data_IF_044955685891
#
_entry.id   IF_044955685891
#
_cell.length_a   1.000
_cell.length_b   1.000
_cell.length_c   1.000
_cell.angle_alpha   90.00
_cell.angle_beta   90.00
_cell.angle_gamma   90.00
#
_symmetry.space_group_name_H-M   'P 1'
#
loop_
_entity.id
_entity.type
_entity.pdbx_description
1 polymer ?
#
# COMPACT_ATOMS: atom_id res chain seq x y z
N UNK A 1 37.48 -19.55 43.82
CA UNK A 1 36.95 -20.08 42.67
C UNK A 1 35.64 -18.79 42.65
N UNK A 2 36.42 -18.39 41.09
CA UNK A 2 36.51 -17.55 40.62
C UNK A 2 35.87 -17.05 39.17
N UNK A 3 35.65 -19.10 38.80
CA UNK A 3 35.41 -18.92 37.02
C UNK A 3 33.74 -18.90 36.94
N UNK A 4 32.74 -18.81 37.72
CA UNK A 4 31.23 -18.74 37.73
C UNK A 4 30.98 -17.41 37.44
N UNK A 5 31.63 -16.10 37.67
CA UNK A 5 31.63 -14.58 37.17
C UNK A 5 31.58 -14.60 35.53
N UNK A 6 32.78 -15.13 35.30
CA UNK A 6 32.84 -14.72 33.57
C UNK A 6 32.29 -15.21 32.55
N UNK A 7 31.74 -16.99 33.06
CA UNK A 7 30.35 -17.04 32.17
C UNK A 7 29.39 -16.42 31.99
N UNK A 8 28.65 -15.88 32.87
CA UNK A 8 27.72 -14.86 33.06
C UNK A 8 28.24 -13.43 32.00
N UNK A 9 29.14 -12.73 32.21
CA UNK A 9 29.41 -11.74 31.26
C UNK A 9 29.11 -12.11 30.10
N UNK A 10 29.74 -13.03 29.73
CA UNK A 10 30.22 -13.63 27.83
C UNK A 10 28.89 -13.82 27.53
N UNK A 11 27.35 -14.40 28.00
CA UNK A 11 26.68 -14.72 27.80
C UNK A 11 25.45 -13.87 26.97
N UNK A 12 25.88 -12.61 28.42
CA UNK A 12 24.80 -11.30 28.16
C UNK A 12 25.04 -10.78 26.65
N UNK A 13 26.54 -10.65 26.46
CA UNK A 13 27.25 -10.18 25.31
C UNK A 13 26.70 -10.56 24.27
N UNK A 14 26.41 -11.64 24.15
CA UNK A 14 26.12 -12.73 22.49
C UNK A 14 24.06 -12.30 22.47
N UNK A 15 23.67 -12.14 23.86
CA UNK A 15 22.18 -11.84 23.44
C UNK A 15 22.01 -10.20 23.31
N UNK A 16 22.79 -9.16 24.21
CA UNK A 16 22.34 -8.08 23.68
C UNK A 16 22.88 -7.38 21.99
N UNK A 17 24.00 -8.47 21.76
CA UNK A 17 24.41 -8.01 20.05
C UNK A 17 23.06 -8.43 19.29
N UNK A 18 22.94 -9.42 19.78
CA UNK A 18 21.80 -9.97 18.91
C UNK A 18 20.13 -9.50 19.18
N UNK A 19 19.55 -8.87 20.13
CA UNK A 19 18.69 -7.77 20.25
C UNK A 19 18.62 -6.69 19.64
N UNK A 20 20.44 -6.18 19.66
CA UNK A 20 20.66 -4.59 18.76
C UNK A 20 20.26 -4.87 17.03
N UNK A 21 20.97 -5.94 16.92
CA UNK A 21 20.79 -6.68 15.38
C UNK A 21 19.62 -6.65 15.35
N UNK A 22 18.54 -7.16 15.90
CA UNK A 22 17.14 -7.70 15.75
C UNK A 22 16.49 -6.08 15.62
N UNK A 23 16.77 -5.17 17.23
CA UNK A 23 16.36 -4.09 16.98
C UNK A 23 16.74 -3.02 15.34
N UNK A 24 17.68 -3.03 15.11
CA UNK A 24 18.43 -2.89 14.10
C UNK A 24 17.27 -3.04 12.79
N UNK A 25 17.37 -4.31 12.82
CA UNK A 25 16.94 -4.61 11.49
C UNK A 25 15.30 -4.65 11.25
N UNK A 26 14.61 -4.63 12.48
CA UNK A 26 12.91 -3.94 12.60
C UNK A 26 12.97 -2.43 12.55
N UNK A 27 14.15 -1.62 12.77
CA UNK A 27 14.24 -0.02 12.39
C UNK A 27 14.26 -0.09 10.99
N UNK A 28 15.28 -0.76 10.36
CA UNK A 28 15.29 -1.14 8.64
C UNK A 28 14.43 -1.29 8.20
N UNK A 29 13.13 -2.34 8.66
CA UNK A 29 12.49 -2.77 8.17
C UNK A 29 11.00 -1.96 8.33
N UNK A 30 11.00 -1.07 9.64
CA UNK A 30 9.88 -0.03 9.39
C UNK A 30 10.19 1.31 8.26
N UNK A 31 10.96 1.43 8.01
CA UNK A 31 12.21 2.60 7.00
C UNK A 31 11.57 1.68 5.87
N UNK A 32 11.87 0.47 5.26
CA UNK A 32 11.46 0.21 3.70
C UNK A 32 10.35 -0.01 3.63
N UNK A 33 9.39 -0.53 5.01
CA UNK A 33 7.76 -0.12 5.06
C UNK A 33 7.33 1.64 4.57
N UNK A 34 7.68 1.97 5.36
CA UNK A 34 7.27 3.24 5.08
C UNK A 34 7.81 3.93 3.55
N UNK A 35 9.05 3.77 3.44
CA UNK A 35 9.09 3.99 1.84
C UNK A 35 8.27 3.41 0.49
N UNK A 36 7.82 2.17 0.68
CA UNK A 36 7.15 1.39 0.01
C UNK A 36 5.40 1.94 0.14
N UNK A 37 5.22 2.65 1.33
CA UNK A 37 4.28 3.29 1.33
C UNK A 37 3.91 4.64 0.95
N UNK A 38 4.58 5.35 0.85
CA UNK A 38 5.19 6.82 0.18
C UNK A 38 4.95 6.49 -1.01
N UNK A 39 5.78 5.85 -1.35
CA UNK A 39 6.26 5.29 -3.03
C UNK A 39 4.88 5.09 -3.80
N UNK A 40 3.97 4.45 -3.35
CA UNK A 40 2.75 4.03 -4.14
C UNK A 40 1.84 5.06 -3.93
N UNK A 41 1.79 6.05 -3.21
CA UNK A 41 0.71 7.10 -3.02
C UNK A 41 1.12 8.35 -4.03
N UNK A 42 2.65 8.18 -3.90
CA UNK A 42 3.70 9.21 -4.73
C UNK A 42 3.11 8.97 -6.03
N UNK A 43 2.52 7.61 -6.46
CA UNK A 43 3.08 6.98 -7.70
C UNK A 43 1.65 7.35 -8.17
N UNK A 44 0.68 7.36 -7.68
CA UNK A 44 -1.46 7.65 -6.93
C UNK A 44 -1.36 8.99 -7.80
N UNK A 45 -0.41 9.57 -7.20
CA UNK A 45 -0.93 11.54 -7.40
C UNK A 45 0.17 11.79 -8.75
N UNK A 46 0.82 11.13 -8.84
CA UNK A 46 1.63 11.92 -10.17
C UNK A 46 1.13 10.31 -11.54
N UNK A 47 0.00 9.60 -11.31
CA UNK A 47 -0.87 8.80 -12.43
C UNK A 47 -1.26 9.94 -13.83
N UNK A 48 -0.53 9.25 -14.50
CA UNK A 48 -1.35 10.23 -16.01
C UNK A 48 -2.84 9.90 -16.06
N UNK A 49 -3.34 10.69 -16.79
CA UNK A 49 -5.16 10.35 -17.38
C UNK A 49 -4.84 9.21 -18.45
N UNK A 50 -3.29 9.01 -19.20
CA UNK A 50 -3.44 7.25 -20.03
C UNK A 50 -2.85 6.03 -19.27
N UNK A 51 -2.08 6.21 -18.59
CA UNK A 51 -1.40 4.97 -18.01
C UNK A 51 -1.15 4.79 -16.68
N UNK A 52 -1.75 4.16 -15.82
CA UNK A 52 -1.24 4.21 -14.08
C UNK A 52 -0.12 2.90 -14.44
N UNK A 53 0.84 3.36 -13.75
CA UNK A 53 2.02 2.43 -13.53
C UNK A 53 2.23 2.39 -11.89
N UNK A 54 1.95 1.26 -11.02
CA UNK A 54 2.41 0.99 -9.51
C UNK A 54 3.13 0.33 -9.69
N UNK A 55 4.04 0.16 -8.86
CA UNK A 55 5.65 -0.58 -8.18
C UNK A 55 4.90 -0.52 -6.69
N UNK A 56 4.25 -1.84 -6.10
CA UNK A 56 3.87 -2.22 -4.91
C UNK A 56 5.27 -3.26 -4.24
N UNK A 57 6.05 -3.76 -5.32
CA UNK A 57 6.90 -4.60 -4.92
C UNK A 57 8.08 -4.80 -5.59
N UNK A 58 9.15 -5.61 -4.94
CA UNK A 58 10.36 -5.61 -5.43
C UNK A 58 10.04 -6.52 -7.12
N UNK A 59 9.10 -7.28 -7.41
CA UNK A 59 8.97 -8.47 -8.69
C UNK A 59 7.55 -7.53 -9.57
N UNK A 60 7.96 -6.34 -9.74
CA UNK A 60 7.13 -6.04 -10.90
C UNK A 60 6.50 -4.82 -10.81
N UNK A 61 5.59 -4.24 -11.80
CA UNK A 61 4.63 -3.49 -12.07
C UNK A 61 3.13 -3.62 -12.28
N UNK A 62 2.11 -3.08 -12.24
CA UNK A 62 0.80 -3.01 -12.33
C UNK A 62 0.31 -1.81 -12.94
N UNK A 63 0.23 -2.48 -14.61
CA UNK A 63 -0.20 -0.98 -15.55
C UNK A 63 -1.60 -1.32 -15.73
N UNK A 64 -2.50 -0.21 -16.15
CA UNK A 64 -3.84 0.09 -16.10
C UNK A 64 -3.85 1.12 -16.85
N UNK A 65 -4.41 0.30 -18.06
CA UNK A 65 -4.65 1.33 -19.26
C UNK A 65 -5.73 2.46 -19.20
N UNK A 66 -6.23 3.37 -18.98
CA UNK A 66 -7.36 4.54 -18.36
C UNK A 66 -7.66 4.91 -19.41
N UNK A 67 -7.18 4.54 -20.58
CA UNK A 67 -8.45 4.46 -22.05
C UNK A 67 -9.07 3.93 -22.34
N UNK A 68 -8.65 2.19 -21.88
CA UNK A 68 -9.38 1.03 -22.19
C UNK A 68 -10.63 1.25 -20.45
N UNK A 69 -12.04 0.41 -21.68
CA UNK A 69 -12.57 0.37 -20.59
C UNK A 69 -12.41 -0.99 -19.33
N UNK A 70 -12.81 -0.35 -18.19
CA UNK A 70 -12.64 -1.65 -17.22
C UNK A 70 -13.25 -2.86 -17.56
N UNK A 71 -12.21 -3.74 -17.94
CA UNK A 71 -12.81 -5.33 -17.67
C UNK A 71 -13.15 -5.70 -16.79
N UNK A 72 -12.86 -5.33 -15.64
CA UNK A 72 -13.22 -6.08 -14.42
C UNK A 72 -15.05 -5.24 -13.83
N UNK A 73 -15.23 -4.76 -14.47
CA UNK A 73 -16.83 -4.60 -13.83
C UNK A 73 -17.59 -4.08 -14.97
N UNK A 74 -19.14 -4.19 -14.76
CA UNK A 74 -19.85 -4.02 -15.93
C UNK A 74 -20.71 -2.82 -16.01
N UNK A 75 -19.54 -1.90 -15.74
CA UNK A 75 -20.58 -0.05 -15.91
C UNK A 75 -20.19 0.27 -16.81
N UNK A 76 -19.20 -0.36 -17.92
CA UNK A 76 -18.99 0.32 -19.27
C UNK A 76 -17.75 1.34 -18.83
N UNK A 77 -17.32 1.85 -18.28
CA UNK A 77 -16.30 3.01 -17.55
C UNK A 77 -15.05 2.95 -18.00
N UNK A 78 -14.77 3.70 -18.44
CA UNK A 78 -12.95 3.74 -18.46
C UNK A 78 -12.48 3.84 -17.30
N UNK A 79 -10.55 2.71 -17.00
CA UNK A 79 -10.04 2.33 -16.24
C UNK A 79 -9.67 3.66 -15.57
N UNK A 80 -9.79 4.82 -15.53
CA UNK A 80 -9.28 5.74 -15.01
C UNK A 80 -8.78 5.11 -13.15
N UNK A 81 -8.03 6.48 -13.14
CA UNK A 81 -7.57 6.26 -10.92
C UNK A 81 -8.55 6.37 -10.22
N UNK A 82 -9.54 7.82 -10.69
CA UNK A 82 -10.95 7.70 -10.06
C UNK A 82 -11.55 6.61 -10.01
N UNK A 83 -12.17 5.49 -11.30
CA UNK A 83 -12.77 4.43 -10.98
C UNK A 83 -12.11 3.27 -10.50
N UNK A 84 -10.30 3.34 -11.07
CA UNK A 84 -10.40 2.78 -9.80
C UNK A 84 -10.29 2.41 -8.23
N UNK A 85 -9.80 3.70 -7.85
CA UNK A 85 -10.17 3.70 -6.10
C UNK A 85 -11.70 4.00 -5.75
N UNK A 86 -12.74 4.43 -6.27
CA UNK A 86 -13.85 5.12 -5.82
C UNK A 86 -14.79 4.14 -6.69
N UNK A 87 -15.11 4.40 -7.63
CA UNK A 87 -16.46 3.82 -8.36
C UNK A 87 -16.48 2.17 -8.51
N UNK A 88 -14.99 1.75 -8.86
CA UNK A 88 -14.95 0.25 -9.47
C UNK A 88 -15.77 -1.01 -8.28
N UNK A 89 -17.11 -1.40 -8.71
CA UNK A 89 -17.61 -2.44 -7.63
C UNK A 89 -17.49 -3.61 -7.40
N UNK A 90 -16.08 -4.03 -8.44
CA UNK A 90 -15.00 -5.18 -8.02
C UNK A 90 -14.16 -5.16 -6.57
N UNK A 91 -14.23 -3.57 -6.41
CA UNK A 91 -12.92 -3.11 -5.34
C UNK A 91 -13.66 -2.53 -4.05
N UNK A 92 -14.79 -2.88 -4.47
CA UNK A 92 -16.21 -2.48 -3.27
C UNK A 92 -16.22 -2.90 -1.79
N UNK A 93 -15.44 -4.19 -2.09
CA UNK A 93 -15.16 -4.45 -0.21
C UNK A 93 -14.16 -4.28 0.20
N UNK A 94 -12.77 -4.03 -0.45
CA UNK A 94 -11.56 -3.77 -0.44
C UNK A 94 -11.93 -1.94 0.14
N UNK A 95 -12.79 -1.29 -0.29
CA UNK A 95 -12.75 0.04 -0.76
C UNK A 95 -13.77 0.73 0.82
N UNK A 96 -14.59 -0.93 0.82
CA UNK A 96 -14.92 0.13 2.27
C UNK A 96 -13.63 -0.48 3.47
N UNK A 97 -13.64 -1.40 3.19
CA UNK A 97 -12.40 -2.28 4.27
C UNK A 97 -11.82 -1.14 4.89
N UNK A 98 -10.51 -0.26 3.67
CA UNK A 98 -9.65 0.65 3.71
C UNK A 98 -10.47 2.30 4.20
N UNK A 99 -11.34 2.67 3.03
CA UNK A 99 -11.38 3.94 2.75
C UNK A 99 -12.60 4.15 3.11
N UNK A 100 -13.59 3.94 3.47
CA UNK A 100 -15.11 4.34 3.59
C UNK A 100 -15.19 5.47 4.55
N UNK A 101 -13.70 5.93 5.48
CA UNK A 101 -13.69 6.72 5.87
C UNK A 101 -13.05 7.89 5.61
N UNK A 102 -12.59 7.88 4.61
CA UNK A 102 -11.90 8.99 3.78
C UNK A 102 -12.50 9.48 2.53
N UNK A 103 -13.44 8.96 2.05
CA UNK A 103 -14.51 9.17 0.81
C UNK A 103 -15.80 9.86 1.65
N UNK A 104 -15.21 11.25 1.68
CA UNK A 104 -16.11 11.99 1.90
C UNK A 104 -16.45 12.97 1.06
N UNK A 105 -17.84 12.67 0.31
CA UNK A 105 -18.45 13.26 -0.20
C UNK A 105 -19.58 12.84 -1.51
N UNK A 106 -20.09 13.40 -2.47
CA UNK A 106 -21.16 13.07 -3.16
C UNK A 106 -19.60 12.43 -4.45
N UNK A 107 -20.29 11.04 -4.86
CA UNK A 107 -19.34 10.11 -5.63
C UNK A 107 -18.88 11.14 -7.03
N UNK A 108 -19.63 12.26 -7.63
CA UNK A 108 -19.64 12.98 -8.70
C UNK A 108 -19.04 14.33 -8.51
N UNK A 109 -18.03 14.81 -7.58
CA UNK A 109 -17.62 16.36 -7.36
C UNK A 109 -15.90 15.98 -8.47
N UNK A 110 -15.13 14.61 -7.62
CA UNK A 110 -14.37 14.64 -8.11
C UNK A 110 -13.36 14.98 -6.97
N UNK A 111 -13.91 15.91 -5.82
CA UNK A 111 -13.43 15.68 -4.29
C UNK A 111 -13.07 14.61 -3.48
N UNK A 112 -13.58 14.13 -3.95
CA UNK A 112 -13.11 12.59 -3.10
C UNK A 112 -12.07 11.57 -3.76
N UNK A 113 -11.30 11.88 -4.86
CA UNK A 113 -10.40 11.73 -5.25
C UNK A 113 -9.21 12.62 -4.64
N UNK A 114 -9.29 14.01 -4.67
CA UNK A 114 -8.27 15.03 -4.16
C UNK A 114 -8.13 14.61 -2.39
N UNK A 115 -9.22 14.44 -1.89
CA UNK A 115 -9.35 14.20 -0.21
C UNK A 115 -8.52 12.99 0.16
N UNK A 116 -8.77 12.09 -0.79
CA UNK A 116 -8.16 10.58 -0.50
C UNK A 116 -7.12 10.31 -1.02
N UNK A 117 -6.56 11.13 -1.78
CA UNK A 117 -4.80 11.30 -2.05
C UNK A 117 -3.96 12.45 -1.34
N UNK A 118 -4.81 13.41 -1.00
CA UNK A 118 -4.38 14.47 0.25
C UNK A 118 -4.15 13.67 1.33
N UNK A 119 -2.94 12.95 1.89
CA UNK A 119 -2.73 12.25 3.18
C UNK A 119 -2.43 13.04 4.19
N UNK A 120 -3.06 12.97 5.11
CA UNK A 120 -3.50 13.72 6.37
C UNK A 120 -2.43 12.79 7.79
N UNK A 121 -2.66 11.74 7.82
CA UNK A 121 -1.99 11.07 8.90
C UNK A 121 -1.44 9.58 8.34
N UNK A 122 -0.41 8.83 9.09
CA UNK A 122 -0.02 7.79 8.81
C UNK A 122 -0.83 6.50 8.62
N UNK A 123 -1.84 6.92 9.37
CA UNK A 123 -3.12 5.37 9.27
C UNK A 123 -3.56 5.42 8.03
N UNK A 124 -3.67 6.92 7.20
CA UNK A 124 -4.86 7.12 6.04
C UNK A 124 -3.27 6.50 5.31
N UNK A 125 -2.03 6.58 5.33
CA UNK A 125 -1.07 6.37 4.45
C UNK A 125 -1.33 4.64 4.23
N UNK A 126 -1.59 4.29 5.69
CA UNK A 126 -1.35 2.58 5.41
C UNK A 126 -2.56 2.30 4.83
N UNK A 127 -3.79 2.55 5.13
CA UNK A 127 -5.44 2.14 4.61
C UNK A 127 -5.24 2.39 2.99
N UNK A 128 -4.93 3.74 2.57
CA UNK A 128 -4.59 3.53 1.33
C UNK A 128 -3.52 2.42 0.29
N UNK A 129 -2.28 2.42 1.37
CA UNK A 129 -1.61 1.54 0.75
C UNK A 129 -2.06 -0.03 0.75
N UNK A 130 -2.83 -0.59 1.69
CA UNK A 130 -3.37 -1.64 2.01
C UNK A 130 -4.79 -1.64 0.76
N UNK A 131 -5.13 -1.28 0.84
CA UNK A 131 -6.02 -0.80 -0.45
C UNK A 131 -5.44 -0.75 -1.73
N UNK A 132 -4.65 -0.02 -2.11
CA UNK A 132 -4.28 -0.33 -3.81
C UNK A 132 -3.68 -1.79 -3.43
N UNK A 133 -2.84 -2.22 -2.75
CA UNK A 133 -2.10 -3.65 -3.05
C UNK A 133 -3.08 -4.63 -2.53
N UNK A 134 -4.12 -4.68 -2.12
CA UNK A 134 -5.44 -5.60 -2.22
C UNK A 134 -5.86 -5.26 -3.62
N UNK A 135 -6.34 -4.56 -3.79
CA UNK A 135 -7.06 -4.12 -5.02
C UNK A 135 -5.90 -4.45 -6.06
N UNK A 136 -4.95 -4.53 -6.52
CA UNK A 136 -3.98 -4.55 -7.62
C UNK A 136 -3.66 -6.31 -7.31
N UNK A 137 -3.84 -7.35 -6.28
CA UNK A 137 -3.68 -8.38 -6.13
C UNK A 137 -5.03 -9.42 -6.54
N UNK A 138 -6.26 -8.65 -6.14
CA UNK A 138 -7.51 -8.77 -6.65
C UNK A 138 -8.02 -8.97 -8.36
N UNK A 139 -7.43 -7.39 -8.81
CA UNK A 139 -7.06 -7.58 -10.37
C UNK A 139 -6.15 -8.57 -10.84
N UNK A 140 -4.89 -8.56 -9.99
CA UNK A 140 -4.05 -9.61 -11.17
C UNK A 140 -4.51 -11.09 -10.84
N UNK A 141 -5.58 -11.59 -9.83
CA UNK A 141 -6.35 -12.59 -10.06
C UNK A 141 -7.07 -12.72 -10.53
N UNK A 142 -8.25 -11.89 -10.95
CA UNK A 142 -9.20 -11.78 -12.67
C UNK A 142 -8.90 -12.10 -13.65
N UNK A 143 -7.73 -11.15 -13.35
CA UNK A 143 -7.03 -11.39 -15.14
C UNK A 143 -6.51 -12.93 -15.27
N UNK A 144 -5.62 -13.05 -14.34
CA UNK A 144 -4.95 -14.75 -14.95
C UNK A 144 -6.32 -16.32 -14.31
N UNK A 145 -6.99 -15.68 -13.52
CA UNK A 145 -8.18 -16.93 -14.05
C UNK A 145 -9.08 -16.93 -15.45
#
# INVERSE_FOLDING_TARGET
MPFQWILKECFTLDITLSIEISATWDLLKNIWDLELRLRVVSQLRLASDKSIRIWYSNGGYHAIDALSLCTLCNLNAHETLEHFLIHCPLYSPIRNHYLERYVTGSVNDGQGLVSLLTVASEKQLDHLYYYVTGALKLRAFVINE
#
